data_IF_254330279016
#
_entry.id   IF_254330279016
#
_cell.length_a   1.000
_cell.length_b   1.000
_cell.length_c   1.000
_cell.angle_alpha   90.00
_cell.angle_beta   90.00
_cell.angle_gamma   90.00
#
_symmetry.space_group_name_H-M   'P 1'
#
loop_
_entity.id
_entity.type
_entity.pdbx_description
1 polymer ?
#
# COMPACT_ATOMS: atom_id res chain seq x y z
N UNK A 1 31.34 -65.74 53.12
CA UNK A 1 30.27 -66.54 53.20
C UNK A 1 28.90 -66.06 52.62
N UNK A 2 28.58 -66.91 51.98
CA UNK A 2 27.55 -67.06 51.19
C UNK A 2 26.44 -65.61 51.60
N UNK A 3 25.58 -65.81 50.14
CA UNK A 3 24.42 -66.28 49.22
C UNK A 3 23.24 -64.59 49.30
N UNK A 4 22.88 -64.04 48.05
CA UNK A 4 21.87 -64.97 47.21
C UNK A 4 20.79 -64.02 48.14
N UNK A 5 19.72 -63.32 47.85
CA UNK A 5 18.98 -63.56 45.93
C UNK A 5 18.15 -62.24 45.63
N UNK A 6 18.08 -61.98 43.91
CA UNK A 6 16.95 -61.80 43.23
C UNK A 6 15.80 -61.19 43.63
N UNK A 7 15.99 -60.08 43.02
CA UNK A 7 14.47 -60.11 41.65
C UNK A 7 14.46 -58.54 41.05
N UNK A 8 14.83 -58.49 40.12
CA UNK A 8 13.69 -58.45 38.51
C UNK A 8 12.43 -57.34 38.79
N UNK A 9 12.53 -56.42 38.33
CA UNK A 9 11.41 -56.10 37.30
C UNK A 9 12.29 -54.43 36.32
N UNK A 10 12.23 -54.93 35.16
CA UNK A 10 12.94 -53.96 33.95
C UNK A 10 11.34 -53.37 33.47
N UNK A 11 11.37 -52.10 33.54
CA UNK A 11 10.37 -51.17 32.93
C UNK A 11 11.18 -50.16 31.98
N UNK A 12 11.83 -50.95 30.64
CA UNK A 12 12.47 -49.40 29.55
C UNK A 12 10.77 -49.15 28.92
N UNK A 13 11.04 -47.78 29.46
CA UNK A 13 9.92 -47.03 28.71
C UNK A 13 10.84 -46.27 27.68
N UNK A 14 10.09 -47.01 26.21
CA UNK A 14 10.82 -46.17 24.57
C UNK A 14 10.25 -45.14 24.78
N UNK A 15 10.81 -43.63 25.42
CA UNK A 15 10.31 -42.73 24.57
C UNK A 15 10.52 -42.75 22.90
N UNK A 16 9.24 -42.46 22.38
CA UNK A 16 9.75 -42.19 20.71
C UNK A 16 9.54 -40.62 20.78
N UNK A 17 10.73 -40.18 20.84
CA UNK A 17 11.21 -38.83 20.13
C UNK A 17 10.75 -38.57 18.48
N UNK A 18 9.36 -37.94 18.39
CA UNK A 18 8.83 -37.85 17.64
C UNK A 18 10.34 -35.99 16.98
N UNK A 19 11.10 -36.63 16.08
CA UNK A 19 11.75 -35.24 15.76
C UNK A 19 11.32 -34.92 14.46
N UNK A 20 10.24 -33.63 15.15
CA UNK A 20 9.95 -32.44 14.49
C UNK A 20 11.18 -32.20 13.58
N UNK A 21 10.60 -32.57 12.55
CA UNK A 21 11.45 -32.34 11.07
C UNK A 21 11.39 -30.38 10.51
N UNK A 22 12.24 -29.59 11.07
CA UNK A 22 11.92 -28.69 11.24
C UNK A 22 12.53 -28.16 9.61
N UNK A 23 10.91 -28.16 8.71
CA UNK A 23 11.63 -27.99 7.11
C UNK A 23 12.21 -26.22 7.65
N UNK A 24 13.15 -26.06 6.93
CA UNK A 24 13.57 -24.55 6.53
C UNK A 24 12.26 -24.18 5.80
N UNK A 25 11.81 -22.95 6.57
CA UNK A 25 10.70 -21.74 5.88
C UNK A 25 11.78 -21.45 4.35
N UNK A 26 11.26 -21.51 3.57
CA UNK A 26 11.65 -21.23 2.37
C UNK A 26 11.66 -19.54 2.26
N UNK A 27 12.74 -19.44 2.17
CA UNK A 27 13.17 -17.89 2.04
C UNK A 27 12.10 -17.89 0.54
N UNK A 28 11.56 -16.71 0.49
CA UNK A 28 10.56 -16.31 -0.90
C UNK A 28 11.46 -16.03 -2.00
N UNK A 29 11.70 -17.50 -2.37
CA UNK A 29 12.55 -17.07 -3.87
C UNK A 29 11.25 -16.40 -4.63
N UNK A 30 11.88 -15.63 -5.64
CA UNK A 30 10.90 -15.34 -7.44
C UNK A 30 10.36 -16.74 -7.63
N UNK A 31 8.89 -16.06 -8.05
CA UNK A 31 8.01 -17.66 -8.85
C UNK A 31 9.28 -18.16 -9.67
N UNK A 32 8.84 -19.44 -10.58
CA UNK A 32 9.48 -19.96 -11.59
C UNK A 32 8.40 -19.91 -12.47
N UNK A 33 7.10 -19.59 -12.60
CA UNK A 33 6.54 -19.36 -14.00
C UNK A 33 7.11 -18.97 -14.77
N UNK A 34 7.41 -19.92 -15.91
CA UNK A 34 7.86 -19.48 -17.67
C UNK A 34 6.75 -19.06 -18.62
N UNK A 35 5.73 -18.34 -18.07
CA UNK A 35 4.00 -18.02 -18.89
C UNK A 35 4.20 -16.72 -18.14
N UNK A 36 5.32 -16.29 -17.30
CA UNK A 36 4.89 -14.84 -17.43
C UNK A 36 5.85 -13.91 -18.18
N UNK A 37 4.88 -12.87 -19.09
CA UNK A 37 5.65 -11.85 -19.58
C UNK A 37 6.17 -11.20 -18.52
N UNK A 38 7.45 -10.96 -18.15
CA UNK A 38 8.26 -9.87 -17.37
C UNK A 38 7.86 -8.42 -17.72
N UNK A 39 7.33 -7.85 -18.95
CA UNK A 39 7.60 -6.37 -19.40
C UNK A 39 6.03 -5.69 -18.43
N UNK A 40 5.64 -6.36 -17.80
CA UNK A 40 3.84 -5.48 -17.15
C UNK A 40 4.07 -5.91 -15.58
N UNK A 41 5.12 -6.26 -15.04
CA UNK A 41 4.91 -5.91 -13.51
C UNK A 41 5.74 -4.61 -12.91
N UNK A 42 4.48 -3.90 -13.12
CA UNK A 42 4.56 -2.53 -12.05
C UNK A 42 3.83 -2.36 -10.87
N UNK A 43 4.73 -3.00 -10.04
CA UNK A 43 4.22 -3.25 -8.22
C UNK A 43 3.51 -1.68 -8.26
N UNK A 44 2.02 -1.75 -7.69
CA UNK A 44 1.47 -0.45 -7.56
C UNK A 44 2.23 -0.04 -6.32
N UNK A 45 3.00 -0.89 -5.33
CA UNK A 45 4.00 -0.21 -4.18
C UNK A 45 5.05 0.44 -4.46
N UNK A 46 5.60 0.03 -5.56
CA UNK A 46 7.31 0.56 -5.64
C UNK A 46 7.26 0.57 -7.12
N UNK A 47 6.97 1.85 -7.76
CA UNK A 47 7.78 3.17 -7.18
C UNK A 47 6.79 3.84 -6.69
N UNK A 48 5.29 3.95 -7.10
CA UNK A 48 4.33 4.85 -6.22
C UNK A 48 3.91 4.94 -4.67
N UNK A 49 4.32 4.41 -3.97
CA UNK A 49 4.31 4.03 -3.02
C UNK A 49 5.29 4.14 -1.58
N UNK A 50 6.35 4.00 -2.15
CA UNK A 50 7.75 4.16 -1.42
C UNK A 50 8.33 5.19 -1.83
N UNK A 51 8.42 6.02 -1.09
CA UNK A 51 9.16 7.38 -1.10
C UNK A 51 10.38 7.55 -0.50
N UNK A 52 11.68 7.32 -0.38
CA UNK A 52 12.50 7.29 -0.15
C UNK A 52 13.13 6.45 0.93
N UNK A 53 12.73 5.17 0.54
CA UNK A 53 12.30 3.66 1.16
C UNK A 53 11.34 4.22 2.51
N UNK A 54 11.04 4.83 2.31
CA UNK A 54 9.70 4.83 3.83
C UNK A 54 8.18 4.70 2.35
N UNK A 55 7.72 3.65 3.28
CA UNK A 55 6.23 3.54 2.70
C UNK A 55 5.06 4.58 3.26
N UNK A 56 4.76 5.34 2.07
CA UNK A 56 3.69 7.03 2.23
C UNK A 56 2.45 6.21 2.96
N UNK A 57 1.96 5.48 3.02
CA UNK A 57 0.61 4.92 3.72
C UNK A 57 1.04 5.14 5.28
N UNK A 58 1.94 4.59 5.75
CA UNK A 58 2.65 4.17 6.81
C UNK A 58 2.73 5.64 7.55
N UNK A 59 3.52 6.28 6.71
CA UNK A 59 3.79 8.13 7.27
C UNK A 59 2.58 8.92 7.58
N UNK A 60 1.67 8.56 6.61
CA UNK A 60 0.38 9.26 6.76
C UNK A 60 -0.53 8.72 8.13
N UNK A 61 -0.91 7.40 8.21
CA UNK A 61 -1.18 6.76 9.61
C UNK A 61 -0.94 7.64 10.74
N UNK A 62 0.87 7.89 10.59
CA UNK A 62 1.62 8.42 11.80
C UNK A 62 1.24 9.82 12.24
N UNK A 63 0.76 10.29 11.04
CA UNK A 63 0.41 11.42 10.92
C UNK A 63 -1.19 12.12 11.20
N UNK A 64 -1.34 13.49 11.82
CA UNK A 64 -2.40 13.91 12.07
C UNK A 64 -3.15 14.71 10.93
N UNK A 65 -4.42 14.63 10.81
CA UNK A 65 -5.05 14.87 9.93
C UNK A 65 -6.24 15.92 10.03
N UNK A 66 -6.49 17.37 9.19
CA UNK A 66 -7.56 18.12 9.21
C UNK A 66 -8.16 17.79 7.79
N UNK A 67 -9.44 17.84 8.30
CA UNK A 67 -10.58 17.70 7.25
C UNK A 67 -10.92 18.99 6.38
N UNK A 68 -10.97 19.14 5.28
CA UNK A 68 -11.01 20.62 4.88
C UNK A 68 -12.47 20.56 4.14
N UNK A 69 -13.04 20.98 4.60
CA UNK A 69 -14.33 21.60 5.18
C UNK A 69 -15.17 22.00 3.86
N UNK A 70 -16.40 22.34 3.07
CA UNK A 70 -16.95 22.84 1.93
C UNK A 70 -17.02 24.22 2.61
N UNK A 71 -17.03 24.35 3.73
CA UNK A 71 -17.49 25.92 4.42
C UNK A 71 -15.86 26.84 4.34
N UNK A 72 -14.62 25.96 4.98
CA UNK A 72 -13.05 26.80 4.45
C UNK A 72 -13.10 26.35 3.09
N UNK A 73 -13.75 25.66 2.13
CA UNK A 73 -13.86 25.75 0.62
C UNK A 73 -15.10 26.40 0.22
N UNK A 74 -14.39 27.91 -0.15
CA UNK A 74 -15.65 28.61 -1.51
C UNK A 74 -14.78 28.02 -2.57
N UNK A 75 -15.80 27.12 -3.24
CA UNK A 75 -15.25 25.56 -3.83
C UNK A 75 -14.63 25.72 -5.23
N UNK A 76 -14.26 26.85 -5.71
CA UNK A 76 -13.68 27.11 -6.73
C UNK A 76 -12.24 27.44 -6.52
N UNK A 77 -11.80 28.26 -5.22
CA UNK A 77 -10.48 28.96 -5.00
C UNK A 77 -9.02 27.19 -4.47
N UNK A 78 -9.84 26.78 -3.75
CA UNK A 78 -9.23 25.81 -2.97
C UNK A 78 -9.86 24.29 -4.26
N UNK A 79 -10.19 24.32 -5.08
CA UNK A 79 -10.24 23.08 -6.25
C UNK A 79 -9.32 23.25 -7.58
N UNK A 80 -9.18 24.72 -7.24
CA UNK A 80 -7.44 25.16 -8.05
C UNK A 80 -6.35 24.99 -7.41
N UNK A 81 -6.64 24.49 -5.48
CA UNK A 81 -4.78 24.55 -5.50
C UNK A 81 -4.79 23.05 -5.57
N UNK A 82 -5.85 22.53 -5.38
CA UNK A 82 -5.42 20.63 -5.86
C UNK A 82 -4.94 20.21 -6.79
N UNK A 83 -5.28 21.53 -8.48
CA UNK A 83 -4.32 21.61 -9.34
C UNK A 83 -4.53 20.22 -10.07
N UNK A 84 -3.71 19.26 -9.95
CA UNK A 84 -3.40 18.03 -10.95
C UNK A 84 -4.65 16.77 -10.61
N UNK A 85 -4.99 17.12 -9.98
CA UNK A 85 -5.94 15.99 -8.98
C UNK A 85 -7.06 17.00 -8.92
N UNK A 86 -7.63 17.74 -9.35
CA UNK A 86 -8.93 17.74 -9.30
C UNK A 86 -10.41 17.70 -9.62
N UNK A 87 -9.79 17.73 -10.88
CA UNK A 87 -11.23 16.40 -11.88
C UNK A 87 -10.70 15.16 -10.83
N UNK A 88 -10.29 14.67 -10.51
CA UNK A 88 -9.90 13.12 -9.66
C UNK A 88 -10.67 13.02 -8.16
N UNK A 89 -11.02 14.05 -7.38
CA UNK A 89 -11.94 14.57 -6.26
C UNK A 89 -13.08 15.05 -6.52
N UNK A 90 -13.70 14.55 -5.87
CA UNK A 90 -15.13 14.73 -5.96
C UNK A 90 -16.07 14.99 -4.94
N UNK A 91 -14.74 14.86 -3.61
CA UNK A 91 -15.23 14.61 -1.85
C UNK A 91 -14.66 15.40 -1.33
N UNK A 92 -14.87 15.95 -0.32
CA UNK A 92 -13.95 16.52 0.88
C UNK A 92 -12.92 16.05 1.30
N UNK A 93 -11.84 16.43 1.52
CA UNK A 93 -10.77 15.92 1.41
C UNK A 93 -10.27 16.47 3.23
N UNK A 94 -8.99 15.48 3.53
CA UNK A 94 -7.97 16.09 4.28
C UNK A 94 -6.92 15.94 4.30
N UNK A 95 -6.27 16.64 4.56
CA UNK A 95 -4.96 16.68 4.18
C UNK A 95 -4.13 17.09 5.84
N UNK A 96 -2.50 16.93 6.30
CA UNK A 96 -1.95 16.51 6.92
C UNK A 96 -2.05 18.05 7.87
N UNK A 97 -2.21 17.72 9.13
CA UNK A 97 -1.67 19.23 10.11
C UNK A 97 -0.41 19.85 9.83
N UNK A 98 -0.57 21.06 9.69
CA UNK A 98 0.64 21.91 9.53
C UNK A 98 0.21 23.85 9.75
N UNK A 99 0.79 24.30 9.61
CA UNK A 99 0.73 26.28 9.99
C UNK A 99 0.49 26.42 8.39
N UNK A 100 0.54 26.13 7.45
CA UNK A 100 0.68 26.62 6.26
C UNK A 100 -0.35 25.60 5.19
N UNK A 101 -1.61 26.04 5.56
CA UNK A 101 -2.33 24.73 4.50
C UNK A 101 -2.03 25.18 3.16
N UNK A 102 -1.63 26.31 2.54
CA UNK A 102 -1.53 26.25 0.98
C UNK A 102 -0.11 25.68 0.53
N UNK A 103 0.69 25.34 1.49
CA UNK A 103 1.63 24.93 0.93
C UNK A 103 1.83 23.01 0.94
N UNK A 104 1.01 22.66 2.54
CA UNK A 104 0.58 21.44 2.71
C UNK A 104 0.09 21.18 1.59
N UNK A 105 -1.14 21.60 1.03
CA UNK A 105 -2.30 21.36 -0.40
C UNK A 105 -1.14 20.97 -1.72
N UNK A 106 -0.14 21.89 -1.90
CA UNK A 106 0.93 22.12 -2.97
C UNK A 106 1.98 20.79 -2.71
N UNK A 107 2.78 20.27 -1.37
CA UNK A 107 3.51 19.26 -1.39
C UNK A 107 2.27 18.09 -1.58
N UNK A 108 1.05 18.06 -1.01
CA UNK A 108 0.10 16.27 -1.67
C UNK A 108 -0.07 15.96 -2.71
N UNK A 109 -0.28 17.26 -3.60
CA UNK A 109 -0.50 17.73 -4.67
C UNK A 109 0.90 16.96 -5.80
N UNK A 110 1.80 17.55 -5.40
CA UNK A 110 3.38 17.38 -5.28
C UNK A 110 4.02 15.81 -5.57
N UNK A 111 3.06 15.37 -4.80
CA UNK A 111 3.60 14.03 -4.77
C UNK A 111 2.72 12.96 -4.62
N UNK A 112 1.70 13.27 -5.29
CA UNK A 112 0.59 12.76 -6.28
C UNK A 112 0.83 12.81 -7.47
N UNK A 113 1.59 14.00 -8.07
CA UNK A 113 2.44 14.10 -9.29
C UNK A 113 3.30 12.99 -9.43
N UNK A 114 4.07 12.90 -8.46
CA UNK A 114 5.55 12.12 -8.65
C UNK A 114 5.55 11.03 -8.57
N UNK A 115 3.92 10.16 -7.67
CA UNK A 115 3.39 9.03 -7.54
C UNK A 115 2.76 8.32 -9.07
N UNK A 116 2.04 9.34 -9.69
CA UNK A 116 1.51 9.45 -10.64
C UNK A 116 2.78 8.82 -11.57
N UNK A 117 4.10 9.93 -12.20
CA UNK A 117 4.70 10.16 -13.28
C UNK A 117 5.92 8.40 -12.58
N UNK A 118 6.25 8.12 -11.69
CA UNK A 118 6.72 7.14 -11.47
C UNK A 118 6.08 5.83 -11.63
N UNK A 119 4.69 5.85 -11.49
CA UNK A 119 3.93 4.37 -11.97
C UNK A 119 3.58 4.57 -13.45
N UNK A 120 3.68 5.54 -14.00
CA UNK A 120 4.00 5.58 -15.85
C UNK A 120 5.17 5.27 -16.09
N UNK A 121 6.27 5.92 -15.66
CA UNK A 121 7.61 5.35 -16.26
C UNK A 121 7.50 3.47 -15.64
N UNK A 122 6.93 3.61 -14.44
CA UNK A 122 7.19 1.81 -14.73
C UNK A 122 6.69 1.41 -15.51
N UNK A 123 5.54 1.75 -16.03
CA UNK A 123 4.49 0.64 -17.09
C UNK A 123 5.62 1.00 -18.88
N UNK A 124 6.41 2.07 -18.48
CA UNK A 124 7.06 2.35 -19.53
C UNK A 124 6.02 3.30 -20.66
N UNK A 125 5.30 4.13 -19.88
CA UNK A 125 4.67 5.29 -20.32
C UNK A 125 5.54 6.79 -20.19
N UNK A 126 5.83 7.55 -21.21
CA UNK A 126 6.18 8.99 -20.57
C UNK A 126 5.31 9.69 -20.33
N UNK A 127 5.41 10.75 -19.10
CA UNK A 127 4.54 11.32 -18.40
C UNK A 127 4.10 12.76 -19.77
N UNK A 128 5.44 13.08 -20.18
CA UNK A 128 5.01 14.49 -20.95
C UNK A 128 3.99 13.68 -22.46
N UNK A 129 3.65 12.55 -22.54
CA UNK A 129 2.54 11.94 -23.33
C UNK A 129 0.85 12.22 -23.22
N UNK A 130 1.00 12.21 -21.51
CA UNK A 130 -0.15 12.14 -20.78
C UNK A 130 -0.13 13.55 -19.45
N UNK A 131 0.42 14.87 -19.74
CA UNK A 131 -0.01 15.56 -19.13
C UNK A 131 -1.63 15.81 -18.53
N UNK A 132 -2.28 15.23 -19.62
CA UNK A 132 -3.90 15.47 -19.09
C UNK A 132 -4.70 13.68 -19.11
N UNK A 133 -3.98 13.48 -17.78
CA UNK A 133 -5.02 12.40 -17.40
C UNK A 133 -6.37 11.62 -17.63
N UNK A 134 -6.72 12.79 -17.55
CA UNK A 134 -8.46 12.60 -17.73
C UNK A 134 -9.01 12.58 -19.24
N UNK A 135 -7.85 12.73 -20.19
CA UNK A 135 -7.97 12.82 -21.57
C UNK A 135 -7.67 11.54 -22.28
N UNK A 136 -6.93 10.77 -21.40
CA UNK A 136 -6.02 9.34 -21.44
C UNK A 136 -6.55 8.31 -21.38
N UNK A 137 -6.34 7.29 -21.71
CA UNK A 137 -7.33 5.76 -21.45
C UNK A 137 -7.35 5.34 -20.21
N UNK A 138 -7.68 4.10 -19.88
CA UNK A 138 -7.94 3.74 -18.85
C UNK A 138 -7.10 3.31 -17.68
N UNK A 139 -5.98 3.10 -18.18
CA UNK A 139 -4.69 2.54 -17.98
C UNK A 139 -4.64 4.02 -16.86
N UNK A 140 -4.26 4.99 -17.90
CA UNK A 140 -3.47 5.87 -17.16
C UNK A 140 -4.56 6.66 -16.45
N UNK A 141 -5.44 7.23 -16.52
CA UNK A 141 -6.87 7.24 -15.61
C UNK A 141 -6.98 6.75 -14.35
N UNK A 142 -6.69 5.41 -14.65
CA UNK A 142 -6.58 4.35 -13.44
C UNK A 142 -5.54 4.74 -12.45
N UNK A 143 -4.33 5.16 -12.82
CA UNK A 143 -2.88 5.63 -12.36
C UNK A 143 -3.28 6.75 -11.18
N UNK A 144 -3.39 7.92 -12.28
CA UNK A 144 -3.76 9.20 -11.84
C UNK A 144 -4.88 9.20 -10.42
N UNK A 145 -5.92 8.86 -10.61
CA UNK A 145 -7.13 8.58 -9.78
C UNK A 145 -6.79 7.93 -8.34
N UNK A 146 -5.86 6.68 -8.69
CA UNK A 146 -4.76 5.83 -7.61
C UNK A 146 -3.87 6.77 -7.04
N UNK A 147 -2.80 7.90 -7.70
CA UNK A 147 -2.07 8.57 -7.31
C UNK A 147 -3.18 9.80 -6.27
N UNK A 148 -3.93 10.38 -6.35
CA UNK A 148 -4.66 11.40 -6.23
C UNK A 148 -5.67 10.69 -4.65
N UNK A 149 -6.32 9.58 -4.43
CA UNK A 149 -6.76 8.94 -3.82
C UNK A 149 -5.65 8.74 -2.82
N UNK A 150 -4.77 8.54 -2.62
CA UNK A 150 -3.54 8.26 -1.72
C UNK A 150 -3.13 9.40 -1.03
N UNK A 151 -3.29 10.85 -2.01
CA UNK A 151 -2.27 12.01 -1.31
C UNK A 151 -3.84 12.80 -0.63
N UNK A 152 -5.03 13.03 -1.30
CA UNK A 152 -5.90 13.46 -0.98
C UNK A 152 -7.31 12.38 -0.10
N UNK A 153 -6.94 12.00 0.91
CA UNK A 153 -7.89 10.85 1.14
C UNK A 153 -9.04 11.80 1.62
N UNK A 154 -10.32 11.35 1.83
CA UNK A 154 -11.43 11.89 1.88
C UNK A 154 -11.58 12.15 3.54
N UNK A 155 -12.28 13.11 4.29
CA UNK A 155 -12.69 13.27 4.81
C UNK A 155 -12.96 12.00 6.03
N UNK A 156 -12.69 11.30 7.34
CA UNK A 156 -12.68 10.67 8.01
C UNK A 156 -13.94 10.80 9.06
N UNK A 157 -15.20 10.80 8.36
CA UNK A 157 -16.54 11.02 9.50
C UNK A 157 -16.23 10.75 11.03
N UNK A 158 -15.68 9.63 10.98
CA UNK A 158 -15.58 8.55 12.43
C UNK A 158 -14.73 9.50 13.72
N UNK A 159 -13.45 9.85 12.51
CA UNK A 159 -12.16 10.53 13.60
C UNK A 159 -11.94 11.32 12.27
N UNK A 160 -12.09 12.59 12.61
CA UNK A 160 -11.50 14.19 11.74
C UNK A 160 -10.07 14.30 11.77
N UNK A 161 -9.37 13.54 12.62
CA UNK A 161 -8.20 13.72 12.87
C UNK A 161 -7.21 12.67 12.15
N UNK A 162 -7.94 11.57 11.58
CA UNK A 162 -7.31 10.30 11.45
C UNK A 162 -6.94 10.58 9.79
N UNK A 163 -6.21 9.78 8.96
CA UNK A 163 -5.57 9.53 8.05
C UNK A 163 -6.89 8.07 7.35
N UNK A 164 -7.51 8.48 6.08
CA UNK A 164 -8.68 7.29 5.59
C UNK A 164 -7.82 7.03 4.21
N UNK A 165 -7.04 5.66 4.55
CA UNK A 165 -6.36 5.06 3.74
C UNK A 165 -7.35 4.78 2.43
N UNK A 166 -6.83 4.67 1.38
CA UNK A 166 -7.57 4.20 -0.02
C UNK A 166 -8.07 3.24 0.02
N UNK A 167 -9.54 2.95 -0.89
CA UNK A 167 -9.64 1.55 -0.63
C UNK A 167 -8.68 0.63 -1.72
N UNK A 168 -9.17 -0.57 -1.51
CA UNK A 168 -8.33 -1.26 -2.48
C UNK A 168 -8.83 -1.53 -3.91
N UNK A 169 -10.04 -1.37 -4.07
CA UNK A 169 -10.53 -1.11 -5.48
C UNK A 169 -10.01 -0.24 -6.14
N UNK A 170 -9.22 1.32 -5.69
CA UNK A 170 -8.25 2.03 -6.22
C UNK A 170 -7.17 1.15 -6.93
N UNK A 171 -6.49 0.55 -6.03
CA UNK A 171 -4.91 -0.54 -6.85
C UNK A 171 -6.15 -1.36 -7.88
N UNK A 172 -7.18 -2.39 -7.40
CA UNK A 172 -7.28 -3.15 -8.01
C UNK A 172 -7.94 -2.53 -9.28
N UNK A 173 -8.32 -1.53 -9.62
CA UNK A 173 -9.06 -0.45 -10.89
C UNK A 173 -7.52 -0.52 -12.13
N UNK A 174 -6.59 -0.12 -11.27
CA UNK A 174 -5.15 0.26 -11.84
C UNK A 174 -4.30 -1.00 -12.38
N UNK A 175 -4.86 -2.31 -11.50
CA UNK A 175 -3.84 -3.38 -12.13
C UNK A 175 -4.59 -4.31 -13.09
N UNK A 176 -6.14 -4.12 -13.46
CA UNK A 176 -7.15 -4.46 -13.81
C UNK A 176 -6.85 -3.55 -15.28
N UNK A 177 -6.78 -2.41 -15.40
CA UNK A 177 -6.63 -1.56 -16.25
C UNK A 177 -5.67 -1.49 -17.40
N UNK A 178 -4.67 -1.26 -16.26
CA UNK A 178 -3.17 -1.30 -16.92
C UNK A 178 -2.76 -2.65 -17.49
N UNK A 179 -3.82 -4.13 -16.93
CA UNK A 179 -3.34 -5.50 -17.28
C UNK A 179 -2.11 -5.89 -16.74
N UNK A 180 -1.61 -5.36 -15.43
CA UNK A 180 -0.52 -5.43 -15.10
C UNK A 180 -0.14 -7.12 -14.30
N UNK A 181 0.16 -7.48 -14.69
CA UNK A 181 0.77 -9.19 -14.55
C UNK A 181 2.15 -9.57 -13.72
N UNK A 182 2.29 -9.80 -12.40
CA UNK A 182 3.69 -9.65 -12.09
C UNK A 182 3.73 -11.23 -11.57
N UNK A 183 5.10 -11.78 -12.28
CA UNK A 183 5.27 -12.94 -12.24
C UNK A 183 5.78 -13.64 -10.57
N UNK A 184 5.64 -13.13 -10.11
CA UNK A 184 6.05 -13.19 -8.58
C UNK A 184 4.51 -13.23 -7.61
N UNK A 185 4.43 -13.41 -6.46
CA UNK A 185 3.40 -13.24 -5.35
C UNK A 185 1.81 -12.43 -5.87
N UNK A 186 2.20 -11.89 -7.11
CA UNK A 186 1.50 -10.59 -7.56
C UNK A 186 1.14 -9.43 -7.03
N UNK A 187 1.14 -8.32 -7.97
CA UNK A 187 1.00 -7.66 -7.32
C UNK A 187 -0.42 -7.44 -6.60
N UNK A 188 -0.18 -7.03 -5.19
CA UNK A 188 -1.28 -7.46 -3.99
C UNK A 188 -1.37 -5.97 -3.64
N UNK A 189 -3.11 -5.78 -3.58
CA UNK A 189 -3.36 -4.32 -2.71
C UNK A 189 -3.42 -3.91 -1.62
N UNK A 190 -3.98 -5.47 -0.65
CA UNK A 190 -3.98 -5.29 0.54
C UNK A 190 -3.48 -5.92 0.83
N UNK A 191 -2.34 -6.18 2.02
CA UNK A 191 -1.08 -6.95 2.29
C UNK A 191 -0.78 -6.18 3.55
N UNK A 192 -0.01 -7.20 4.34
CA UNK A 192 0.79 -6.93 5.71
C UNK A 192 2.40 -7.62 5.59
N UNK A 193 3.55 -6.66 5.38
CA UNK A 193 4.47 -6.94 5.22
C UNK A 193 5.55 -6.89 6.54
N UNK A 194 6.46 -7.85 7.07
CA UNK A 194 6.98 -7.97 8.28
C UNK A 194 8.38 -7.57 7.84
N UNK A 195 8.72 -5.96 8.16
CA UNK A 195 10.22 -5.73 7.55
C UNK A 195 11.02 -5.54 8.79
N UNK A 196 12.68 -6.70 8.93
CA UNK A 196 13.39 -6.36 9.91
C UNK A 196 14.09 -5.21 9.41
N UNK A 197 14.01 -4.54 10.37
CA UNK A 197 15.10 -2.82 10.29
C UNK A 197 16.35 -3.52 10.75
N UNK A 198 18.18 -2.49 10.41
CA UNK A 198 18.96 -2.98 10.94
C UNK A 198 19.17 -2.79 12.12
N UNK A 199 18.30 -2.29 12.91
CA UNK A 199 18.53 -1.93 14.55
C UNK A 199 17.28 -2.74 14.99
N UNK A 200 17.02 -4.17 14.45
CA UNK A 200 16.20 -5.50 14.96
C UNK A 200 14.72 -5.14 15.21
N UNK A 201 14.38 -3.86 14.64
CA UNK A 201 12.76 -3.86 14.91
C UNK A 201 12.06 -3.92 13.91
N UNK A 202 10.88 -4.20 14.00
CA UNK A 202 9.62 -5.00 13.27
C UNK A 202 8.76 -3.92 12.43
N UNK A 203 9.06 -3.29 11.36
CA UNK A 203 8.43 -2.57 10.57
C UNK A 203 7.17 -3.24 9.85
N UNK A 204 5.94 -3.03 10.26
CA UNK A 204 4.73 -3.71 9.30
C UNK A 204 4.51 -2.72 8.52
N UNK A 205 4.30 -3.01 7.25
CA UNK A 205 4.29 -2.24 5.83
C UNK A 205 2.88 -2.30 5.91
N UNK A 206 1.68 -1.95 5.59
CA UNK A 206 0.22 -2.59 5.01
C UNK A 206 0.36 -1.91 3.36
N UNK A 207 -0.74 -2.22 2.86
CA UNK A 207 -1.28 -2.02 1.65
C UNK A 207 -2.58 -1.39 2.04
N UNK A 208 -3.17 -1.03 0.87
CA UNK A 208 -4.37 -0.51 0.81
C UNK A 208 -5.81 -1.04 1.74
N UNK A 209 -6.54 -0.46 2.38
CA UNK A 209 -7.75 -0.95 2.99
C UNK A 209 -8.52 -1.99 2.54
N UNK A 210 -8.72 -3.00 2.67
CA UNK A 210 -9.58 -4.46 1.94
C UNK A 210 -10.93 -4.24 1.68
N UNK A 211 -11.41 -3.02 1.58
CA UNK A 211 -12.62 -2.65 1.47
C UNK A 211 -12.82 -2.34 -0.40
N UNK A 212 -14.09 -2.33 -0.96
CA UNK A 212 -13.96 -1.90 -2.27
C UNK A 212 -14.91 -0.61 -1.87
N UNK A 213 -13.92 0.58 -2.55
CA UNK A 213 -15.02 2.18 -2.96
C UNK A 213 -16.23 1.91 -3.69
N UNK A 214 -17.25 2.57 -3.41
CA UNK A 214 -17.09 3.98 -2.46
C UNK A 214 -17.76 2.90 -1.11
N UNK A 215 -16.83 3.33 -0.15
CA UNK A 215 -16.92 3.14 1.22
C UNK A 215 -16.95 3.82 2.04
N UNK A 216 -17.44 4.19 3.52
CA UNK A 216 -17.62 4.80 4.48
C UNK A 216 -15.82 4.81 4.94
N UNK A 217 -15.17 3.68 4.80
CA UNK A 217 -14.10 3.09 5.73
C UNK A 217 -12.11 3.59 4.77
N UNK A 218 -12.72 3.86 3.62
CA UNK A 218 -11.82 4.29 2.67
C UNK A 218 -11.82 5.42 2.26
N UNK A 219 -10.77 5.88 1.11
CA UNK A 219 -10.63 7.01 0.12
C UNK A 219 -11.15 6.14 -1.48
N UNK A 220 -11.71 6.38 -2.40
CA UNK A 220 -11.93 5.92 -3.73
C UNK A 220 -12.99 4.74 -3.72
#
# INVERSE_FOLDING_TARGET
MLQAALSVLALVLAHAAKTATHHPRAVAGYTQDPVCIKRNCVNPLVPGLEEFGSNVLMEYEQSAWTCQTSQDLTMRSNRSQVGFCEKAISYSFSVPEGADQESIIQRQMQRAVTSYVAHLRGLGRDFWDYQKPWESDDCVQAVWRMACYTHFPRCNEKSQAAYLRPCASACKGYLQACQVNCCDDGAKCSFTHHKKMPDGNVLIEEGYDPHNGPSAHCTG
#
